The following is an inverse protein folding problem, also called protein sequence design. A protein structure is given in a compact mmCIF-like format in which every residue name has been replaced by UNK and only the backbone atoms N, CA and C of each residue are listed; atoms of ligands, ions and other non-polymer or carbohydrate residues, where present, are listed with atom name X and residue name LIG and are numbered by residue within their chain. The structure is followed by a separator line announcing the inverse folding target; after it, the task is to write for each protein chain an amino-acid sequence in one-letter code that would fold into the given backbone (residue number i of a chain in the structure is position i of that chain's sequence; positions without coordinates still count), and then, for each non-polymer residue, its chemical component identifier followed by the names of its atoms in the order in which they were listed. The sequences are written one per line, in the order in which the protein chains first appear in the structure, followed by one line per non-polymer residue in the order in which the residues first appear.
data_IF_661794707416
#
_entry.id   IF_661794707416
#
_cell.length_a   1.000
_cell.length_b   1.000
_cell.length_c   1.000
_cell.angle_alpha   90.00
_cell.angle_beta   90.00
_cell.angle_gamma   90.00
#
_symmetry.space_group_name_H-M   'P 1'
#
loop_
_entity.id
_entity.type
_entity.pdbx_description
1 polymer ?
#
# COMPACT_ATOMS: atom_id res chain seq x y z
N UNK A 1 6.62 -24.05 21.48
CA UNK A 1 7.40 -25.90 20.92
C UNK A 1 6.16 -26.80 20.46
N UNK A 2 5.42 -26.18 19.45
CA UNK A 2 4.09 -26.67 18.97
C UNK A 2 4.13 -26.08 17.42
N UNK A 3 4.69 -25.52 17.17
CA UNK A 3 5.00 -24.71 16.07
C UNK A 3 6.00 -25.61 15.10
N UNK A 4 7.15 -26.18 15.32
CA UNK A 4 8.24 -27.15 14.44
C UNK A 4 7.52 -28.65 14.21
N UNK A 5 6.72 -29.04 15.02
CA UNK A 5 6.26 -30.33 14.54
C UNK A 5 5.20 -29.89 13.41
N UNK A 6 4.63 -29.24 12.91
CA UNK A 6 3.65 -29.06 11.99
C UNK A 6 4.44 -28.90 10.55
N UNK A 7 5.61 -28.30 10.41
CA UNK A 7 6.46 -28.11 9.24
C UNK A 7 7.27 -29.49 9.20
N UNK A 8 7.53 -30.38 10.08
CA UNK A 8 8.32 -31.46 10.32
C UNK A 8 7.73 -32.77 9.57
N UNK A 9 6.23 -32.26 9.34
CA UNK A 9 4.85 -33.70 9.05
C UNK A 9 4.70 -32.94 7.75
N UNK A 10 5.04 -32.53 7.13
CA UNK A 10 5.36 -31.61 5.60
C UNK A 10 6.26 -32.04 4.88
N UNK A 11 7.21 -32.31 5.33
CA UNK A 11 8.76 -32.77 4.58
C UNK A 11 8.51 -34.16 4.46
N UNK A 12 7.88 -35.23 5.28
CA UNK A 12 7.87 -36.73 5.19
C UNK A 12 6.98 -37.32 4.35
N UNK A 13 6.04 -36.75 3.64
CA UNK A 13 5.92 -37.09 2.55
C UNK A 13 6.12 -37.15 0.86
N UNK A 14 7.72 -37.54 0.88
CA UNK A 14 8.11 -37.95 -0.54
C UNK A 14 7.44 -38.93 -1.34
N UNK A 15 6.64 -38.83 -1.87
CA UNK A 15 5.37 -39.44 -2.56
C UNK A 15 5.50 -38.38 -4.01
N UNK A 16 5.95 -38.96 -4.96
CA UNK A 16 6.05 -38.38 -6.40
C UNK A 16 5.02 -37.48 -6.81
N UNK A 17 4.73 -36.23 -6.75
CA UNK A 17 3.63 -35.42 -7.04
C UNK A 17 3.87 -35.06 -8.76
N UNK A 18 2.94 -35.95 -9.10
CA UNK A 18 2.91 -36.00 -10.85
C UNK A 18 2.36 -34.62 -11.06
N UNK A 19 3.18 -34.38 -11.75
CA UNK A 19 3.04 -33.05 -12.52
C UNK A 19 1.71 -32.91 -13.27
N UNK A 20 1.02 -31.95 -12.90
CA UNK A 20 -0.13 -31.80 -14.00
C UNK A 20 0.09 -32.07 -15.63
N UNK A 21 -0.67 -32.62 -15.80
CA UNK A 21 -0.18 -31.91 -17.50
C UNK A 21 -0.73 -31.02 -17.71
N UNK A 22 -0.13 -30.47 -18.72
CA UNK A 22 0.27 -29.28 -19.79
C UNK A 22 -1.50 -28.64 -19.87
N UNK A 23 -2.07 -28.29 -19.22
CA UNK A 23 -3.37 -27.96 -19.93
C UNK A 23 -3.77 -26.81 -19.28
N UNK A 24 -3.35 -25.61 -19.61
CA UNK A 24 -3.77 -24.71 -19.71
C UNK A 24 -5.12 -24.18 -19.98
N UNK A 25 -6.08 -24.20 -19.23
CA UNK A 25 -7.49 -24.01 -18.87
C UNK A 25 -7.24 -22.59 -19.29
N UNK A 26 -7.85 -21.89 -19.81
CA UNK A 26 -8.37 -19.97 -19.67
C UNK A 26 -9.11 -20.25 -18.48
N UNK A 27 -9.40 -19.04 -17.94
CA UNK A 27 -9.99 -19.03 -16.79
C UNK A 27 -11.51 -18.93 -17.06
N UNK A 28 -12.23 -19.37 -16.75
CA UNK A 28 -13.47 -19.65 -16.66
C UNK A 28 -14.25 -18.37 -16.56
N UNK A 29 -15.24 -18.47 -17.42
CA UNK A 29 -16.24 -16.90 -18.01
C UNK A 29 -16.94 -16.36 -16.50
N UNK A 30 -16.70 -17.31 -15.90
CA UNK A 30 -17.26 -16.74 -14.11
C UNK A 30 -16.14 -16.35 -13.15
N UNK A 31 -14.71 -16.49 -13.88
CA UNK A 31 -14.03 -15.65 -13.22
C UNK A 31 -13.85 -13.87 -13.34
N UNK A 32 -14.36 -13.80 -14.51
CA UNK A 32 -14.45 -12.21 -15.32
C UNK A 32 -15.34 -11.44 -14.33
N UNK A 33 -16.21 -12.25 -13.11
CA UNK A 33 -17.33 -11.28 -12.56
C UNK A 33 -16.71 -11.42 -11.57
N UNK A 34 -15.50 -11.93 -10.76
CA UNK A 34 -15.41 -12.34 -9.69
C UNK A 34 -14.76 -10.70 -9.18
N UNK A 35 -14.97 -10.59 -7.64
CA UNK A 35 -14.17 -9.02 -7.34
C UNK A 35 -12.87 -8.67 -7.18
N UNK A 36 -12.85 -7.73 -7.90
CA UNK A 36 -10.98 -7.31 -7.96
C UNK A 36 -10.66 -6.15 -6.81
N UNK A 37 -9.28 -6.79 -7.03
CA UNK A 37 -9.15 -4.89 -6.24
C UNK A 37 -7.50 -4.64 -6.55
N UNK A 38 -7.68 -2.89 -6.46
CA UNK A 38 -6.50 -2.57 -7.06
C UNK A 38 -5.87 -2.30 -5.27
N UNK A 39 -4.63 -2.19 -5.79
CA UNK A 39 -3.87 -2.13 -4.30
C UNK A 39 -2.27 -1.19 -4.72
N UNK A 40 -2.24 0.23 -4.60
CA UNK A 40 -1.27 1.30 -4.43
C UNK A 40 -0.32 1.37 -3.71
N UNK A 41 0.73 1.27 -4.14
CA UNK A 41 2.25 0.94 -2.92
C UNK A 41 2.31 2.58 -2.19
N UNK A 42 3.05 2.70 -1.42
CA UNK A 42 3.51 3.68 -0.54
C UNK A 42 4.72 4.03 -1.39
N UNK A 43 5.35 5.07 -1.12
CA UNK A 43 6.51 5.70 -1.96
C UNK A 43 6.61 7.28 -2.28
N UNK A 44 6.11 7.83 -1.75
CA UNK A 44 6.39 9.49 -1.42
C UNK A 44 6.30 9.84 -2.81
N UNK A 45 6.64 10.58 -3.00
CA UNK A 45 6.74 11.63 -4.45
C UNK A 45 7.14 10.63 -5.82
N UNK A 46 7.21 9.85 -5.56
CA UNK A 46 7.50 8.63 -6.92
C UNK A 46 5.98 8.36 -6.93
N UNK A 47 4.47 8.66 -5.93
CA UNK A 47 3.21 8.01 -6.22
C UNK A 47 2.99 8.71 -7.62
N UNK A 48 3.43 10.13 -7.94
CA UNK A 48 3.28 10.42 -9.17
C UNK A 48 3.14 9.44 -10.79
N UNK A 49 3.75 8.50 -10.31
CA UNK A 49 3.97 7.05 -11.23
C UNK A 49 2.62 7.01 -11.28
N UNK A 50 2.36 5.78 -9.74
CA UNK A 50 0.55 5.90 -9.75
C UNK A 50 -0.25 6.29 -10.22
N UNK A 51 -0.58 7.69 -9.94
CA UNK A 51 -1.68 8.23 -10.79
C UNK A 51 -1.27 8.81 -12.27
N UNK A 52 -0.49 8.28 -12.80
CA UNK A 52 -0.33 7.87 -14.36
C UNK A 52 -0.62 6.93 -14.87
N UNK A 53 -0.50 5.77 -13.80
CA UNK A 53 -0.90 4.48 -13.92
C UNK A 53 -2.73 4.38 -14.07
N UNK A 54 -3.12 5.10 -13.10
CA UNK A 54 -4.37 5.08 -12.83
C UNK A 54 -5.14 5.87 -14.02
N UNK A 55 -4.40 7.15 -14.21
CA UNK A 55 -4.87 7.87 -15.86
C UNK A 55 -4.99 7.00 -17.10
N UNK A 56 -4.12 6.08 -17.29
CA UNK A 56 -3.86 5.01 -18.44
C UNK A 56 -5.02 3.91 -18.20
N UNK A 57 -5.30 3.67 -17.19
CA UNK A 57 -6.68 2.65 -16.88
C UNK A 57 -8.19 3.23 -16.57
N UNK A 58 -7.80 4.41 -16.41
CA UNK A 58 -9.61 4.69 -16.72
C UNK A 58 -9.58 5.69 -18.49
N UNK A 59 -8.34 5.91 -19.26
CA UNK A 59 -8.56 5.93 -20.58
C UNK A 59 -8.87 4.97 -20.92
N UNK A 60 -8.41 4.10 -20.91
CA UNK A 60 -8.11 2.72 -21.35
C UNK A 60 -9.98 2.09 -21.47
N UNK A 61 -10.79 2.30 -19.61
CA UNK A 61 -11.84 2.21 -19.82
C UNK A 61 -13.11 3.14 -20.18
N UNK A 62 -12.44 4.11 -20.46
CA UNK A 62 -13.32 5.53 -21.21
C UNK A 62 -14.45 5.42 -20.16
N UNK A 63 -13.53 5.80 -18.92
CA UNK A 63 -14.39 6.58 -17.80
C UNK A 63 -14.23 7.67 -18.07
N UNK A 64 -14.96 8.67 -17.25
CA UNK A 64 -15.04 10.02 -16.64
C UNK A 64 -15.15 10.00 -15.51
N UNK A 65 -14.76 11.66 -14.29
CA UNK A 65 -15.02 11.67 -13.19
C UNK A 65 -16.35 11.62 -13.01
N UNK A 66 -16.56 10.69 -10.83
CA UNK A 66 -17.77 10.40 -10.59
C UNK A 66 -18.01 8.85 -11.39
N UNK A 67 -17.29 8.47 -12.14
CA UNK A 67 -17.36 6.71 -12.63
C UNK A 67 -16.41 5.97 -11.75
N UNK A 68 -16.65 4.74 -11.18
CA UNK A 68 -16.07 3.78 -10.43
C UNK A 68 -14.94 2.96 -11.52
N UNK A 69 -13.50 2.98 -11.02
CA UNK A 69 -12.85 2.39 -12.13
C UNK A 69 -12.84 0.79 -11.87
N UNK A 70 -13.68 0.50 -13.67
CA UNK A 70 -13.66 -1.19 -13.40
C UNK A 70 -12.31 -1.44 -13.79
N UNK A 71 -12.10 -3.29 -13.30
CA UNK A 71 -13.42 -3.94 -12.17
C UNK A 71 -13.50 -3.87 -11.14
N UNK A 72 -13.00 -2.62 -10.73
CA UNK A 72 -12.38 -2.89 -8.81
C UNK A 72 -13.58 -2.51 -8.02
N UNK A 73 -13.65 -3.16 -7.43
CA UNK A 73 -14.73 -3.27 -6.34
C UNK A 73 -14.22 -2.76 -4.65
N UNK A 74 -12.79 -3.00 -5.06
CA UNK A 74 -12.32 -1.99 -3.64
C UNK A 74 -10.63 -1.46 -4.01
N UNK A 75 -10.60 -0.76 -3.51
CA UNK A 75 -8.62 -0.02 -4.01
C UNK A 75 -8.24 0.21 -2.15
N UNK A 76 -6.96 -0.25 -1.97
CA UNK A 76 -6.11 -0.25 -0.91
C UNK A 76 -5.00 0.96 -1.07
N UNK A 77 -4.42 1.24 -0.15
CA UNK A 77 -3.13 2.15 -0.27
C UNK A 77 -2.58 2.15 1.02
N UNK A 78 -1.02 2.25 1.05
CA UNK A 78 -0.51 2.82 1.85
C UNK A 78 0.87 4.05 1.77
N UNK A 79 1.02 5.43 2.10
CA UNK A 79 1.67 6.42 2.23
C UNK A 79 0.87 6.81 0.99
N UNK A 80 1.09 7.34 0.34
CA UNK A 80 1.13 8.50 -0.86
C UNK A 80 -0.24 7.41 -1.40
N UNK A 81 0.20 6.21 -1.52
CA UNK A 81 -0.65 5.25 -2.31
C UNK A 81 -2.47 5.24 -1.88
N UNK A 82 -2.58 5.45 -0.59
CA UNK A 82 -3.59 5.98 -0.07
C UNK A 82 -4.31 7.03 0.10
N UNK A 83 -3.48 8.02 -0.59
CA UNK A 83 -3.97 9.25 -1.25
C UNK A 83 -4.62 9.71 -2.08
N UNK A 84 -3.54 8.61 -3.12
CA UNK A 84 -3.86 8.26 -5.07
C UNK A 84 -5.07 7.21 -4.85
N UNK A 85 -5.48 5.96 -3.95
CA UNK A 85 -6.63 5.08 -3.50
C UNK A 85 -8.14 6.32 -3.73
N UNK A 86 -7.70 6.97 -2.59
CA UNK A 86 -8.82 8.08 -2.10
C UNK A 86 -9.42 8.78 -3.33
N UNK A 87 -8.63 9.03 -4.28
CA UNK A 87 -9.45 9.73 -5.82
C UNK A 87 -9.51 8.75 -6.58
N UNK A 88 -9.42 7.13 -6.87
CA UNK A 88 -9.52 6.23 -7.36
C UNK A 88 -11.13 5.91 -6.58
N UNK A 89 -11.38 5.89 -5.56
CA UNK A 89 -12.65 5.31 -4.88
C UNK A 89 -13.56 6.52 -4.68
N UNK A 90 -13.30 7.59 -5.35
CA UNK A 90 -14.73 9.10 -5.27
C UNK A 90 -14.52 9.09 -6.54
N UNK A 91 -13.30 8.41 -7.62
CA UNK A 91 -14.02 8.84 -9.04
C UNK A 91 -13.51 10.00 -9.21
N UNK A 92 -12.46 10.84 -8.39
CA UNK A 92 -11.82 11.99 -9.04
C UNK A 92 -10.73 12.31 -9.55
N UNK A 93 -10.76 11.69 -10.58
CA UNK A 93 -9.47 11.40 -11.36
C UNK A 93 -8.72 12.61 -12.12
N UNK A 94 -9.57 13.38 -12.38
CA UNK A 94 -8.74 14.51 -12.86
C UNK A 94 -8.24 15.67 -11.78
N UNK A 95 -8.75 15.68 -10.81
CA UNK A 95 -7.97 16.49 -9.66
C UNK A 95 -7.00 15.64 -9.36
N UNK A 96 -6.84 14.03 -9.11
CA UNK A 96 -5.77 13.38 -9.04
C UNK A 96 -4.72 14.02 -9.96
N UNK A 97 -4.56 14.09 -11.01
CA UNK A 97 -3.83 14.38 -12.33
C UNK A 97 -3.38 15.72 -11.98
N UNK A 98 -4.40 16.65 -11.94
CA UNK A 98 -3.77 18.07 -11.12
C UNK A 98 -3.17 18.13 -10.01
N UNK A 99 -3.54 17.66 -8.62
CA UNK A 99 -2.92 17.48 -7.67
C UNK A 99 -1.62 17.40 -7.74
N UNK A 100 -0.76 16.26 -8.56
CA UNK A 100 0.38 15.68 -9.11
C UNK A 100 1.16 17.05 -10.24
N UNK A 101 0.30 17.12 -11.17
CA UNK A 101 0.71 18.35 -11.98
C UNK A 101 1.26 19.84 -11.58
N UNK A 102 0.67 19.95 -10.27
CA UNK A 102 0.84 21.04 -9.53
C UNK A 102 2.06 21.34 -7.89
N UNK A 103 2.13 20.13 -7.31
CA UNK A 103 2.38 19.35 -6.13
C UNK A 103 3.83 20.45 -5.81
N UNK A 104 4.90 20.23 -6.73
CA UNK A 104 6.02 20.97 -6.24
C UNK A 104 5.70 22.65 -5.94
N UNK A 105 4.65 23.24 -6.18
CA UNK A 105 4.70 24.66 -6.31
C UNK A 105 3.82 24.82 -4.82
N UNK A 106 3.11 23.73 -4.07
CA UNK A 106 2.28 23.81 -3.26
C UNK A 106 3.97 23.81 -1.78
N UNK A 107 4.87 23.24 -2.10
CA UNK A 107 5.68 23.09 -0.73
C UNK A 107 5.58 22.74 0.37
N UNK A 108 4.77 21.00 -0.12
CA UNK A 108 4.03 20.24 0.60
C UNK A 108 5.04 19.73 1.92
N UNK A 109 5.96 19.64 1.60
CA UNK A 109 7.19 19.66 2.76
C UNK A 109 8.20 20.75 2.78
N UNK A 110 7.67 21.56 4.12
CA UNK A 110 8.22 23.00 4.74
C UNK A 110 9.39 22.35 6.30
N UNK A 111 10.46 23.05 6.08
CA UNK A 111 10.71 22.82 7.51
C UNK A 111 10.34 23.60 8.65
N UNK A 112 10.16 22.99 10.00
CA UNK A 112 10.04 23.78 10.82
C UNK A 112 10.65 25.00 11.28
N UNK A 113 9.71 26.27 11.75
CA UNK A 113 10.56 27.53 11.74
C UNK A 113 11.91 27.65 12.43
N UNK A 114 12.15 26.60 13.28
CA UNK A 114 13.11 26.60 14.08
C UNK A 114 14.15 26.05 13.22
N UNK A 115 14.23 24.83 12.21
CA UNK A 115 15.20 25.08 11.30
C UNK A 115 15.41 25.48 10.02
N UNK A 116 14.50 26.41 9.77
CA UNK A 116 14.56 27.52 8.58
C UNK A 116 15.40 28.61 9.09
N UNK A 117 15.89 28.31 9.64
CA UNK A 117 17.35 29.48 10.32
C UNK A 117 18.71 28.81 9.80
N UNK A 118 18.91 27.40 9.46
CA UNK A 118 19.73 27.31 9.07
C UNK A 118 20.05 27.24 7.54
N UNK A 119 21.42 28.08 7.63
CA UNK A 119 22.12 28.82 6.32
C UNK A 119 21.70 27.91 4.83
N UNK A 120 21.53 28.33 4.08
CA UNK A 120 20.93 27.51 2.64
C UNK A 120 22.00 26.63 1.92
N UNK A 121 22.20 25.42 2.39
CA UNK A 121 22.89 24.24 1.66
C UNK A 121 21.74 24.49 0.20
N UNK A 122 22.20 24.38 -0.92
CA UNK A 122 21.68 24.67 -2.37
C UNK A 122 20.69 23.28 -2.67
N UNK A 123 20.26 22.38 -1.26
CA UNK A 123 19.89 21.02 -1.97
C UNK A 123 18.71 20.45 -0.60
N UNK A 124 17.66 21.02 -1.23
CA UNK A 124 16.50 20.13 -0.25
C UNK A 124 15.96 20.31 1.34
N UNK A 125 14.74 19.97 1.56
CA UNK A 125 14.52 19.95 3.04
C UNK A 125 15.71 18.99 4.11
N UNK A 126 15.79 18.15 3.18
CA UNK A 126 16.74 16.42 3.55
C UNK A 126 17.76 17.23 4.01
N UNK A 127 18.87 18.23 2.93
CA UNK A 127 19.70 18.79 3.43
C UNK A 127 20.26 19.49 4.18
N UNK A 128 19.15 20.14 4.50
CA UNK A 128 19.14 21.23 5.59
C UNK A 128 19.16 20.61 7.15
N UNK A 129 18.39 19.51 7.14
CA UNK A 129 18.19 18.70 8.18
C UNK A 129 19.39 17.70 8.86
N UNK A 130 20.33 17.46 7.59
CA UNK A 130 21.70 16.87 7.70
C UNK A 130 22.70 17.82 8.80
N UNK A 131 22.52 19.16 7.94
CA UNK A 131 23.14 20.56 8.86
C UNK A 131 22.88 20.56 9.90
N UNK A 132 21.78 20.54 10.39
CA UNK A 132 20.97 20.74 11.67
C UNK A 132 21.68 19.55 12.44
N UNK A 133 21.78 18.24 12.11
CA UNK A 133 22.45 16.97 12.73
C UNK A 133 23.70 17.34 13.17
N UNK A 134 24.41 17.68 11.86
CA UNK A 134 25.64 18.16 11.94
C UNK A 134 26.25 19.30 13.00
N UNK A 135 25.22 19.73 13.18
CA UNK A 135 25.71 21.33 14.02
C UNK A 135 25.23 20.89 15.07
N UNK A 136 25.00 19.76 15.83
CA UNK A 136 24.40 19.26 17.40
C UNK A 136 23.16 19.99 17.22
N UNK A 137 22.17 20.69 16.44
CA UNK A 137 20.97 21.27 16.91
C UNK A 137 20.06 19.97 16.91
N UNK A 138 20.08 18.72 16.89
CA UNK A 138 18.91 18.25 16.61
C UNK A 138 18.84 17.40 17.65
N UNK A 139 19.76 17.17 18.54
CA UNK A 139 19.71 16.15 19.64
C UNK A 139 18.58 16.77 20.84
N UNK A 140 18.34 18.05 21.03
CA UNK A 140 17.27 18.08 21.76
C UNK A 140 16.17 17.22 21.57
N UNK A 141 16.08 16.86 22.99
CA UNK A 141 14.95 15.43 23.16
C UNK A 141 13.67 15.73 22.58
N UNK A 142 12.64 16.41 21.99
CA UNK A 142 11.59 17.03 21.38
C UNK A 142 11.17 16.96 20.07
N UNK A 143 12.08 16.46 19.82
CA UNK A 143 12.06 16.66 18.11
C UNK A 143 11.98 15.04 17.69
N UNK A 144 10.19 14.80 17.60
CA UNK A 144 9.84 13.78 16.60
C UNK A 144 9.79 13.94 14.83
N UNK A 145 9.83 14.98 14.46
CA UNK A 145 9.92 15.15 12.60
C UNK A 145 10.24 16.61 12.65
N UNK A 146 10.74 16.79 11.35
CA UNK A 146 11.42 17.72 10.83
C UNK A 146 10.73 19.09 10.20
N UNK A 147 9.88 18.33 9.33
CA UNK A 147 8.93 18.95 8.60
C UNK A 147 7.52 19.50 8.95
N UNK A 148 7.06 20.67 8.68
CA UNK A 148 5.70 21.13 9.46
C UNK A 148 4.58 20.17 8.66
N UNK A 149 4.12 19.40 9.50
CA UNK A 149 3.29 18.72 9.43
C UNK A 149 1.82 18.97 8.77
N UNK A 150 1.19 20.62 9.28
CA UNK A 150 -0.21 21.24 9.36
C UNK A 150 0.11 22.01 8.30
N UNK A 151 1.56 22.03 7.41
CA UNK A 151 1.45 22.31 5.48
C UNK A 151 0.49 21.21 4.68
N UNK A 152 1.02 19.92 4.90
CA UNK A 152 0.46 18.99 4.14
C UNK A 152 -1.14 18.74 4.70
N UNK A 153 -1.25 18.73 5.67
CA UNK A 153 -3.10 18.54 6.56
C UNK A 153 -3.68 19.69 5.85
N UNK A 154 -3.23 21.07 5.95
CA UNK A 154 -4.29 22.33 4.86
C UNK A 154 -4.06 22.03 3.43
N UNK A 155 -3.00 21.48 3.05
CA UNK A 155 -2.85 21.23 1.70
C UNK A 155 -3.79 20.42 1.33
N UNK A 156 -3.96 18.87 2.12
CA UNK A 156 -4.46 17.68 1.46
C UNK A 156 -6.19 17.87 1.97
N UNK A 157 -6.60 19.01 3.05
CA UNK A 157 -8.15 19.62 3.71
C UNK A 157 -8.51 20.59 2.21
N UNK A 158 -7.64 20.96 1.10
CA UNK A 158 -8.01 21.56 0.19
C UNK A 158 -8.32 20.71 -1.08
N UNK A 159 -7.92 19.47 -0.99
CA UNK A 159 -8.30 18.13 -2.03
C UNK A 159 -9.07 17.26 -1.79
N UNK A 160 -9.31 17.06 -0.54
CA UNK A 160 -9.73 15.82 -0.36
C UNK A 160 -10.99 16.37 0.20
N UNK A 161 -12.27 16.39 -0.36
CA UNK A 161 -13.95 16.39 0.52
C UNK A 161 -14.18 14.94 1.26
N UNK A 162 -14.01 15.09 2.75
CA UNK A 162 -14.31 13.90 3.19
C UNK A 162 -15.57 13.28 3.16
N UNK A 163 -16.45 14.47 2.86
CA UNK A 163 -18.12 13.87 2.39
C UNK A 163 -18.18 13.25 1.12
N UNK A 164 -17.26 13.02 0.48
CA UNK A 164 -17.33 12.22 -1.02
C UNK A 164 -17.90 10.72 -0.86
N UNK A 165 -18.63 10.43 -1.74
CA UNK A 165 -19.07 9.64 -1.45
C UNK A 165 -18.44 8.75 -2.13
N UNK A 166 -17.64 7.47 -1.57
CA UNK A 166 -16.91 6.45 -2.13
C UNK A 166 -17.94 5.51 -3.18
N UNK A 167 -17.31 5.11 -4.24
CA UNK A 167 -17.99 4.51 -5.56
C UNK A 167 -17.59 2.90 -5.49
N UNK A 168 -16.20 2.99 -5.03
CA UNK A 168 -15.55 1.61 -4.82
C UNK A 168 -14.99 1.47 -3.50
N UNK A 169 -14.95 0.64 -2.72
CA UNK A 169 -14.80 0.19 -1.64
C UNK A 169 -13.43 0.66 -1.07
N UNK A 170 -12.98 1.50 -0.16
CA UNK A 170 -11.61 2.00 0.31
C UNK A 170 -10.96 1.58 1.28
N UNK A 171 -9.49 1.77 1.32
CA UNK A 171 -8.83 1.31 2.46
C UNK A 171 -7.70 1.92 2.70
N UNK A 172 -6.89 2.53 3.81
CA UNK A 172 -5.59 2.93 3.76
C UNK A 172 -4.87 2.42 5.10
N UNK A 173 -3.48 1.73 4.83
CA UNK A 173 -3.32 1.45 6.40
C UNK A 173 -2.13 2.71 6.89
N UNK A 174 -1.81 2.73 8.24
CA UNK A 174 -1.42 3.40 8.60
C UNK A 174 -0.40 2.78 10.20
N UNK A 175 0.10 3.38 10.67
CA UNK A 175 0.51 2.88 11.91
C UNK A 175 0.91 3.66 12.92
N UNK A 176 -0.06 2.59 13.83
CA UNK A 176 -1.02 3.13 15.44
C UNK A 176 0.80 2.69 16.32
N UNK A 177 1.11 4.14 16.59
CA UNK A 177 2.72 3.94 16.89
C UNK A 177 1.88 3.97 18.53
N UNK A 178 1.01 4.04 19.01
CA UNK A 178 0.54 4.35 20.92
C UNK A 178 0.68 2.94 20.86
N UNK A 179 0.23 1.79 20.02
CA UNK A 179 -0.11 -0.02 20.15
C UNK A 179 0.83 -0.86 19.63
N UNK A 180 1.67 0.05 18.90
CA UNK A 180 2.75 -0.68 17.90
C UNK A 180 2.10 -1.74 16.94
N UNK A 181 1.24 -1.21 16.30
CA UNK A 181 0.35 -2.05 15.53
C UNK A 181 -0.12 -1.36 13.98
N UNK A 182 -0.59 -2.03 13.06
CA UNK A 182 -1.47 -1.83 12.19
C UNK A 182 -2.84 -0.91 12.58
N UNK A 183 -3.17 -0.06 11.77
CA UNK A 183 -4.40 0.18 11.58
C UNK A 183 -5.07 0.42 10.38
N UNK A 184 -5.98 -0.17 9.80
CA UNK A 184 -6.49 -0.37 8.48
C UNK A 184 -8.08 0.55 8.91
N UNK A 185 -7.90 1.98 7.66
CA UNK A 185 -9.11 2.74 8.28
C UNK A 185 -9.83 2.36 6.82
N UNK A 186 -10.78 2.08 7.25
CA UNK A 186 -11.78 1.34 5.84
C UNK A 186 -12.64 2.81 5.65
N UNK A 187 -13.50 2.76 4.55
CA UNK A 187 -14.67 3.35 3.94
C UNK A 187 -15.87 2.39 2.75
N UNK A 188 -16.64 1.60 3.62
CA UNK A 188 -17.37 0.46 2.25
C UNK A 188 -17.82 1.58 1.06
N UNK A 189 -17.94 0.74 -0.14
CA UNK A 189 -18.69 1.89 -0.81
C UNK A 189 -20.16 1.72 -0.79
N UNK A 190 -20.98 2.88 -1.25
CA UNK A 190 -22.24 3.42 -1.54
C UNK A 190 -23.26 2.47 -1.26
N UNK A 191 -22.45 1.59 -2.73
CA UNK A 191 -23.73 0.57 -3.64
C UNK A 191 -23.92 -0.66 -2.58
N UNK A 192 -22.78 -1.11 -1.98
CA UNK A 192 -22.45 -2.21 -0.93
C UNK A 192 -23.82 -2.27 0.17
N UNK A 193 -24.79 -3.43 0.09
CA UNK A 193 -25.58 -3.74 1.19
C UNK A 193 -25.25 -3.91 2.60
N UNK A 194 -26.13 -4.61 3.27
CA UNK A 194 -25.42 -4.87 5.13
C UNK A 194 -25.03 -6.50 5.08
N UNK A 195 -25.55 -7.01 4.02
CA UNK A 195 -24.61 -8.35 4.11
C UNK A 195 -23.07 -8.22 3.36
N UNK A 196 -23.17 -7.32 2.32
CA UNK A 196 -21.59 -7.53 1.87
C UNK A 196 -21.01 -6.40 2.46
N UNK A 197 -21.09 -5.44 3.53
CA UNK A 197 -21.17 -4.57 4.60
C UNK A 197 -20.25 -5.54 5.91
N UNK A 198 -21.22 -6.64 6.20
CA UNK A 198 -21.04 -7.22 7.22
C UNK A 198 -19.77 -8.37 7.01
N UNK A 199 -19.66 -9.00 5.63
CA UNK A 199 -19.12 -10.00 5.36
C UNK A 199 -17.62 -9.43 4.87
N UNK A 200 -17.48 -8.66 4.06
CA UNK A 200 -16.32 -7.53 4.40
C UNK A 200 -15.60 -7.41 5.44
N UNK A 201 -16.33 -6.46 6.39
CA UNK A 201 -15.80 -6.24 7.73
C UNK A 201 -15.23 -7.78 8.28
N UNK A 202 -16.15 -8.46 8.10
CA UNK A 202 -15.74 -10.10 8.61
C UNK A 202 -14.20 -10.58 8.19
N UNK A 203 -14.02 -10.51 7.15
CA UNK A 203 -13.14 -11.22 6.14
C UNK A 203 -11.79 -9.80 6.73
N UNK A 204 -11.66 -8.81 6.32
CA UNK A 204 -10.73 -7.91 6.94
C UNK A 204 -10.38 -8.14 8.26
N UNK A 205 -11.49 -8.18 9.33
CA UNK A 205 -11.11 -8.57 10.79
C UNK A 205 -10.15 -9.80 10.81
N UNK A 206 -10.66 -10.72 9.94
CA UNK A 206 -9.53 -12.21 10.03
C UNK A 206 -8.45 -11.97 9.51
N UNK A 207 -8.53 -11.46 8.27
CA UNK A 207 -7.24 -11.75 7.41
C UNK A 207 -5.80 -10.59 8.08
N UNK A 208 -6.43 -9.65 8.61
CA UNK A 208 -5.96 -8.77 9.60
C UNK A 208 -5.24 -9.26 10.68
N UNK A 209 -5.96 -9.99 11.29
CA UNK A 209 -5.41 -10.49 12.70
C UNK A 209 -4.83 -9.47 13.79
N UNK A 210 -4.39 -10.20 14.66
CA UNK A 210 -3.78 -9.30 15.50
C UNK A 210 -1.94 -9.40 14.77
N UNK A 211 -1.57 -8.27 14.53
CA UNK A 211 -1.26 -6.62 15.14
C UNK A 211 -2.04 -5.97 14.33
N UNK A 212 -3.10 -6.34 12.99
CA UNK A 212 -3.55 -4.77 13.17
C UNK A 212 -5.17 -4.91 12.90
N UNK A 213 -5.47 -3.46 13.48
CA UNK A 213 -6.91 -3.24 13.57
C UNK A 213 -7.43 -3.01 12.45
N UNK A 214 -9.11 -2.89 11.91
CA UNK A 214 -9.73 -2.17 11.29
C UNK A 214 -10.87 -1.27 11.97
N UNK A 215 -11.05 -0.30 11.31
CA UNK A 215 -11.22 0.80 11.73
C UNK A 215 -11.92 1.59 10.93
N UNK A 216 -13.36 1.67 10.81
CA UNK A 216 -14.23 3.17 10.32
C UNK A 216 -13.26 4.25 9.71
N UNK A 217 -13.53 4.77 8.81
CA UNK A 217 -12.87 5.84 7.89
C UNK A 217 -14.19 7.01 7.88
N UNK A 218 -14.62 7.83 9.30
CA UNK A 218 -15.27 8.52 9.36
C UNK A 218 -14.74 9.73 9.05
N UNK A 219 -15.85 10.70 8.32
CA UNK A 219 -15.08 12.05 7.74
C UNK A 219 -14.91 12.98 8.29
N UNK A 220 -15.04 13.28 9.14
CA UNK A 220 -14.12 13.89 10.85
C UNK A 220 -12.44 13.88 10.92
N UNK A 221 -12.02 12.42 10.74
CA UNK A 221 -10.79 11.76 11.06
C UNK A 221 -10.10 11.69 8.83
N UNK A 222 -11.13 12.03 8.06
CA UNK A 222 -10.64 11.32 6.75
C UNK A 222 -9.58 12.02 6.24
N UNK A 223 -9.61 13.57 6.17
CA UNK A 223 -7.92 14.06 6.26
C UNK A 223 -6.73 13.68 6.85
N UNK A 224 -6.84 13.77 7.86
CA UNK A 224 -5.82 13.40 8.98
C UNK A 224 -5.55 11.67 9.42
N UNK A 225 -6.39 11.11 8.59
CA UNK A 225 -6.05 9.56 8.57
C UNK A 225 -5.41 9.36 7.28
N UNK A 226 -5.77 10.21 6.27
CA UNK A 226 -4.63 10.43 4.92
C UNK A 226 -3.45 10.97 5.20
N UNK A 227 -3.37 11.95 6.15
CA UNK A 227 -1.83 12.35 6.78
C UNK A 227 -1.58 11.38 7.46
N UNK A 228 -2.05 10.46 8.13
CA UNK A 228 -1.60 9.80 8.69
C UNK A 228 -0.52 8.37 8.59
N UNK A 229 -1.35 8.15 7.16
CA UNK A 229 -0.85 7.12 6.41
C UNK A 229 0.54 7.25 5.39
N UNK A 230 0.44 8.68 5.32
CA UNK A 230 1.58 8.79 4.40
C UNK A 230 2.86 10.23 5.36
N UNK A 231 2.88 10.06 7.07
CA UNK A 231 3.52 10.61 7.79
C UNK A 231 4.68 9.88 7.93
N UNK A 232 6.00 10.50 7.06
CA UNK A 232 6.94 9.82 7.22
C UNK A 232 7.96 9.36 8.47
N UNK A 233 8.00 8.58 9.20
CA UNK A 233 8.85 8.74 10.72
C UNK A 233 10.22 9.88 9.99
N UNK A 234 10.50 10.72 10.87
CA UNK A 234 11.66 11.52 10.80
C UNK A 234 11.60 13.04 9.85
N UNK A 235 10.67 12.57 8.91
CA UNK A 235 10.40 13.71 8.30
C UNK A 235 9.42 14.30 9.01
N UNK A 236 7.89 13.64 9.23
CA UNK A 236 7.05 14.34 10.12
C UNK A 236 6.87 14.12 11.46
N UNK A 237 6.38 14.65 12.53
CA UNK A 237 5.92 14.46 13.71
C UNK A 237 4.67 13.00 13.70
N UNK A 238 4.52 12.05 14.82
CA UNK A 238 3.34 11.42 14.50
C UNK A 238 1.97 12.02 14.92
N UNK A 239 1.02 11.53 13.65
CA UNK A 239 0.00 12.03 13.77
C UNK A 239 -0.80 11.56 14.74
N UNK A 240 -1.83 13.21 15.73
CA UNK A 240 -2.58 12.36 16.25
C UNK A 240 -4.26 12.64 16.25
N UNK A 241 -4.57 11.30 16.02
CA UNK A 241 -6.33 10.64 15.45
C UNK A 241 -6.96 10.56 17.48
N UNK A 242 -8.36 10.50 17.33
CA UNK A 242 -9.14 10.04 18.24
C UNK A 242 -8.70 8.64 18.41
N UNK A 243 -9.04 8.47 19.48
CA UNK A 243 -9.35 6.59 19.72
C UNK A 243 -10.88 5.98 19.16
N UNK A 244 -10.87 5.11 18.74
CA UNK A 244 -12.06 4.66 18.48
C UNK A 244 -12.68 4.22 19.69
N UNK A 245 -12.95 3.46 20.89
CA UNK A 245 -13.39 2.91 21.71
C UNK A 245 -12.80 3.52 22.85
N UNK A 246 -12.21 4.50 23.08
CA UNK A 246 -12.16 5.76 24.38
C UNK A 246 -11.99 7.22 24.30
N UNK A 247 -11.84 7.98 25.24
CA UNK A 247 -11.55 9.15 25.59
C UNK A 247 -9.94 9.17 24.70
N UNK A 248 -8.96 10.20 24.40
CA UNK A 248 -7.66 10.31 24.07
C UNK A 248 -7.62 10.42 22.83
N UNK A 249 -6.03 10.34 22.69
CA UNK A 249 -5.94 10.35 20.81
C UNK A 249 -4.59 9.28 20.89
N UNK A 250 -4.48 8.19 19.87
CA UNK A 250 -3.49 7.81 19.69
C UNK A 250 -2.71 8.52 18.81
N UNK A 251 -1.28 7.93 18.66
CA UNK A 251 0.02 8.59 17.49
C UNK A 251 0.23 7.62 16.34
N UNK A 252 0.18 8.05 15.29
CA UNK A 252 0.29 7.43 14.00
C UNK A 252 1.18 7.91 13.10
N UNK A 253 1.52 7.22 12.51
CA UNK A 253 3.28 7.12 11.45
C UNK A 253 2.71 6.65 10.32
N UNK A 254 3.64 6.12 9.15
CA UNK A 254 3.03 5.96 7.52
C UNK A 254 2.83 4.90 7.74
N UNK A 255 2.19 4.41 6.93
CA UNK A 255 1.98 2.81 6.74
C UNK A 255 2.94 1.74 6.41
N UNK A 256 3.48 2.10 5.48
CA UNK A 256 4.52 1.60 5.20
C UNK A 256 5.73 0.75 6.01
N UNK A 257 5.41 1.26 7.34
CA UNK A 257 6.02 0.80 8.62
C UNK A 257 5.93 -0.54 8.81
N UNK A 258 4.26 -0.75 8.45
CA UNK A 258 3.69 -1.87 8.72
C UNK A 258 3.62 -2.73 7.12
N UNK A 259 3.21 -2.49 6.07
CA UNK A 259 3.27 -2.33 5.21
C UNK A 259 3.42 -1.59 3.99
N UNK A 260 3.95 -1.51 3.04
CA UNK A 260 3.57 -1.02 1.91
C UNK A 260 2.97 -1.49 1.02
N UNK A 261 2.85 -2.13 0.61
CA UNK A 261 1.61 -2.91 0.04
C UNK A 261 0.38 -3.88 0.67
N UNK A 262 -0.92 -2.90 1.34
CA UNK A 262 -1.57 -3.97 1.83
C UNK A 262 -2.81 -4.84 1.51
N UNK A 263 -1.73 -5.97 1.09
CA UNK A 263 -2.22 -7.25 0.15
C UNK A 263 -2.68 -8.11 0.77
N UNK A 264 -2.46 -8.19 2.20
CA UNK A 264 -3.40 -9.38 3.27
C UNK A 264 -4.70 -8.68 3.06
N UNK A 265 -4.89 -6.94 3.03
CA UNK A 265 -6.44 -6.59 2.98
C UNK A 265 -7.24 -7.06 1.42
N UNK A 266 -6.21 -6.55 0.42
CA UNK A 266 -6.91 -6.73 -0.69
C UNK A 266 -7.13 -8.53 -0.63
N UNK A 267 -6.17 -9.54 -0.32
CA UNK A 267 -6.64 -10.56 -0.64
C UNK A 267 -7.88 -11.45 0.02
N UNK A 268 -7.92 -11.17 1.07
CA UNK A 268 -8.98 -11.29 2.57
C UNK A 268 -10.95 -10.57 1.26
N UNK A 269 -10.93 -9.89 0.45
CA UNK A 269 -11.87 -9.27 -0.13
C UNK A 269 -12.09 -9.33 -1.38
N UNK A 270 -11.32 -9.80 -2.35
CA UNK A 270 -10.81 -9.67 -3.73
C UNK A 270 -10.12 -11.32 -4.10
N UNK A 271 -11.02 -11.86 -5.40
CA UNK A 271 -10.84 -13.15 -6.04
C UNK A 271 -9.01 -12.38 -6.75
N UNK A 272 -9.06 -11.33 -7.46
CA UNK A 272 -8.11 -10.58 -8.36
C UNK A 272 -7.63 -9.73 -7.31
N UNK A 273 -6.12 -9.53 -7.40
CA UNK A 273 -5.34 -8.40 -6.75
C UNK A 273 -4.85 -7.86 -8.01
N UNK A 274 -4.89 -6.52 -8.15
CA UNK A 274 -3.79 -5.90 -9.21
C UNK A 274 -3.01 -4.75 -9.01
N UNK A 275 -2.20 -4.77 -8.54
CA UNK A 275 -0.53 -4.10 -7.48
C UNK A 275 0.10 -3.04 -8.80
N UNK A 276 -0.06 -1.91 -8.12
CA UNK A 276 0.77 -0.56 -8.46
C UNK A 276 2.34 -0.57 -7.46
N UNK A 277 3.11 -1.10 -8.69
CA UNK A 277 4.19 -0.30 -7.67
C UNK A 277 4.88 1.21 -8.04
N UNK A 278 5.54 1.26 -6.94
CA UNK A 278 6.78 2.49 -7.41
C UNK A 278 7.56 2.29 -7.75
N UNK A 279 8.03 1.04 -7.21
CA UNK A 279 10.15 0.43 -7.68
C UNK A 279 9.76 -0.62 -8.18
N UNK A 280 11.01 -0.33 -9.00
CA UNK A 280 11.48 -1.53 -9.70
C UNK A 280 11.52 -3.03 -9.63
N UNK A 281 11.63 -4.01 -10.01
CA UNK A 281 11.79 -5.32 -9.41
C UNK A 281 13.30 -5.47 -8.97
N UNK A 282 14.55 -4.72 -9.53
CA UNK A 282 16.06 -4.80 -8.56
C UNK A 282 16.25 -3.29 -8.66
N UNK A 283 16.50 -3.17 -7.40
CA UNK A 283 16.88 -1.79 -6.57
C UNK A 283 18.24 -1.19 -7.17
N UNK A 284 18.68 -0.30 -7.60
CA UNK A 284 19.83 -0.01 -7.80
C UNK A 284 20.39 0.17 -6.60
N UNK A 285 21.88 -0.07 -6.37
CA UNK A 285 22.79 -0.09 -5.34
C UNK A 285 22.77 1.18 -4.48
N UNK A 286 22.13 1.25 -3.09
CA UNK A 286 21.97 2.42 -2.10
C UNK A 286 22.89 2.87 -1.75
N UNK A 287 23.67 4.51 -2.08
CA UNK A 287 24.59 4.83 -1.82
C UNK A 287 24.14 6.04 -0.90
N UNK A 288 24.38 5.93 0.37
CA UNK A 288 23.82 6.26 1.91
C UNK A 288 24.67 7.91 1.87
N UNK A 289 24.40 8.91 1.56
CA UNK A 289 24.91 10.20 1.88
C UNK A 289 25.36 10.83 3.16
N UNK A 290 24.14 10.08 3.87
CA UNK A 290 23.70 11.07 5.06
C UNK A 290 23.10 10.54 6.12
N UNK A 291 23.08 10.99 7.53
CA UNK A 291 21.73 10.45 8.51
C UNK A 291 20.75 10.06 8.33
N UNK A 292 20.27 10.65 7.13
CA UNK A 292 18.76 10.80 6.98
C UNK A 292 18.36 9.75 5.75
N UNK A 293 19.32 9.59 4.61
CA UNK A 293 19.11 8.61 3.96
C UNK A 293 19.24 7.26 4.66
N UNK A 294 20.23 7.44 5.74
CA UNK A 294 20.35 5.74 6.38
C UNK A 294 18.95 5.26 7.27
N UNK A 295 18.59 6.57 7.29
CA UNK A 295 17.06 6.72 8.12
C UNK A 295 16.20 6.01 6.73
N UNK A 296 16.20 6.49 5.51
CA UNK A 296 15.13 6.42 4.92
C UNK A 296 15.28 5.13 4.28
N UNK A 297 17.13 4.44 4.31
CA UNK A 297 17.25 3.59 2.83
C UNK A 297 16.83 2.20 4.33
N UNK A 298 16.83 2.48 5.47
CA UNK A 298 16.20 1.75 7.02
C UNK A 298 14.83 0.71 6.75
N UNK A 299 14.36 2.22 6.64
CA UNK A 299 12.89 2.24 6.22
C UNK A 299 12.19 1.23 4.81
N UNK A 300 12.80 1.55 3.77
CA UNK A 300 12.82 0.91 2.77
C UNK A 300 12.86 -0.43 2.30
N UNK A 301 14.47 -0.96 2.90
CA UNK A 301 14.87 -2.49 3.43
C UNK A 301 14.11 -3.09 4.10
N UNK A 302 13.13 -2.03 5.15
CA UNK A 302 12.08 -3.17 6.00
C UNK A 302 10.89 -3.39 5.16
N UNK A 303 10.53 -2.23 4.60
CA UNK A 303 9.23 -2.32 3.95
C UNK A 303 9.41 -3.49 2.31
N UNK A 304 10.45 -3.21 2.12
CA UNK A 304 10.71 -4.62 0.60
C UNK A 304 11.09 -6.11 1.63
N UNK A 305 11.65 -5.73 3.18
CA UNK A 305 11.14 -7.51 3.82
C UNK A 305 10.07 -7.69 4.16
N UNK A 306 9.14 -6.73 4.50
CA UNK A 306 7.62 -6.65 4.90
C UNK A 306 7.00 -7.32 3.69
N UNK A 307 7.20 -6.85 2.52
CA UNK A 307 6.79 -7.08 1.01
C UNK A 307 7.16 -8.53 0.52
N UNK A 308 8.29 -9.19 0.95
CA UNK A 308 9.15 -10.33 0.72
C UNK A 308 8.08 -11.25 1.62
N UNK A 309 7.93 -11.04 2.56
CA UNK A 309 6.89 -11.96 3.58
C UNK A 309 5.49 -12.35 3.43
N UNK A 310 4.96 -10.83 2.61
CA UNK A 310 3.69 -11.30 2.59
C UNK A 310 3.52 -11.37 0.96
N UNK A 311 4.33 -11.52 0.15
CA UNK A 311 3.86 -12.55 -1.15
C UNK A 311 4.59 -13.95 -0.95
N UNK A 312 5.54 -14.36 0.25
CA UNK A 312 5.64 -15.48 0.51
C UNK A 312 4.70 -16.42 1.25
N UNK A 313 3.72 -15.28 1.71
CA UNK A 313 2.69 -16.37 2.87
C UNK A 313 1.78 -16.11 1.35
N UNK A 314 1.30 -15.29 0.75
CA UNK A 314 0.70 -15.39 -0.05
C UNK A 314 0.76 -16.41 -0.88
N UNK A 315 1.72 -17.05 -1.52
CA UNK A 315 2.37 -17.65 -2.78
C UNK A 315 2.01 -19.29 -1.54
N UNK A 316 2.66 -19.68 -0.16
CA UNK A 316 2.24 -20.94 0.77
C UNK A 316 0.64 -20.86 1.06
N UNK A 317 0.18 -19.54 1.16
CA UNK A 317 -1.52 -20.05 1.26
C UNK A 317 -2.13 -20.55 0.07
N UNK A 318 -1.79 -19.62 -0.96
CA UNK A 318 -2.45 -20.84 -2.38
C UNK A 318 -1.55 -22.13 -2.71
N UNK A 319 -0.63 -22.63 -2.20
CA UNK A 319 -0.09 -23.78 -1.99
C UNK A 319 -1.13 -24.53 -1.20
N UNK A 320 -1.44 -24.20 0.02
CA UNK A 320 -2.23 -25.27 0.92
C UNK A 320 -2.91 -25.13 0.62
N UNK A 321 -4.09 -24.32 0.08
CA UNK A 321 -5.46 -24.10 -0.54
C UNK A 321 -5.22 -25.47 -1.58
N UNK A 322 -4.42 -25.66 -2.72
CA UNK A 322 -4.15 -26.35 -3.47
C UNK A 322 -4.53 -27.61 -3.52
N UNK A 323 -3.57 -27.82 -1.90
CA UNK A 323 -3.16 -29.10 -1.26
C UNK A 323 -4.52 -29.76 -0.65
N UNK A 324 -5.45 -28.81 0.06
CA UNK A 324 -6.65 -28.88 0.60
C UNK A 324 -7.35 -29.30 0.00
N UNK A 325 -7.59 -28.70 -1.45
CA UNK A 325 -8.90 -29.17 -2.43
C UNK A 325 -8.41 -30.72 -3.05
N UNK A 326 -6.93 -30.62 -2.85
CA UNK A 326 -6.86 -31.97 -3.71
C UNK A 326 -6.73 -33.57 -2.57
N UNK A 327 -7.01 -32.94 -1.33
CA UNK A 327 -7.89 -34.23 -0.40
C UNK A 327 -9.12 -34.80 -0.95
N UNK A 328 -9.27 -35.98 -0.65
CA UNK A 328 -10.19 -36.55 -0.27
C UNK A 328 -11.27 -35.93 0.56
N UNK A 329 -12.40 -36.06 0.65
CA UNK A 329 -13.82 -35.22 1.45
C UNK A 329 -13.91 -35.68 2.46
N UNK A 330 -13.78 -37.06 2.91
CA UNK A 330 -13.20 -37.27 4.13
C UNK A 330 -12.32 -37.17 5.28
N UNK A 331 -11.08 -36.81 4.21
CA UNK A 331 -9.98 -36.14 5.07
C UNK A 331 -9.67 -34.27 5.28
N UNK A 332 -10.68 -33.39 4.57
CA UNK A 332 -10.98 -32.56 4.31
C UNK A 332 -11.90 -32.26 5.73
N UNK A 333 -13.00 -33.38 6.52
CA UNK A 333 -13.64 -33.17 7.22
C UNK A 333 -12.98 -32.91 8.77
N UNK A 334 -11.84 -33.53 8.57
CA UNK A 334 -11.10 -33.41 9.95
C UNK A 334 -9.47 -32.81 9.86
N UNK A 335 -9.48 -31.46 8.92
CA UNK A 335 -8.75 -30.34 9.05
C UNK A 335 -9.53 -29.15 9.53
N UNK A 336 -8.99 -28.11 9.75
CA UNK A 336 -9.43 -26.81 10.34
C UNK A 336 -10.00 -25.82 8.91
N UNK A 337 -10.73 -26.97 8.96
CA UNK A 337 -11.62 -25.77 7.62
C UNK A 337 -11.79 -24.35 8.02
N UNK A 338 -12.10 -23.77 9.26
CA UNK A 338 -11.99 -22.88 9.48
C UNK A 338 -10.64 -21.92 8.51
N UNK A 339 -9.75 -21.91 8.60
CA UNK A 339 -8.51 -21.39 8.23
C UNK A 339 -8.52 -21.49 7.12
N UNK A 340 -9.01 -22.36 6.27
CA UNK A 340 -9.03 -22.24 4.51
C UNK A 340 -9.98 -21.36 4.02
N UNK A 341 -11.45 -21.35 4.93
CA UNK A 341 -12.72 -20.53 4.47
C UNK A 341 -12.56 -19.13 3.80
N UNK A 342 -11.57 -18.42 4.61
CA UNK A 342 -11.05 -16.81 4.62
C UNK A 342 -9.79 -17.08 3.66
N UNK A 343 -9.32 -17.96 2.99
CA UNK A 343 -8.43 -17.88 1.92
C UNK A 343 -8.52 -18.04 0.86
N UNK A 344 -9.07 -16.64 -0.05
CA UNK A 344 -9.92 -16.79 -1.80
C UNK A 344 -8.55 -17.39 -2.58
N UNK A 345 -8.85 -17.93 -3.36
CA UNK A 345 -8.07 -18.23 -4.20
C UNK A 345 -7.39 -16.80 -5.20
N UNK A 346 -6.64 -16.08 -5.04
CA UNK A 346 -6.45 -14.99 -5.93
C UNK A 346 -5.52 -14.83 -6.90
N UNK A 347 -5.99 -14.21 -7.88
CA UNK A 347 -4.48 -14.45 -8.74
C UNK A 347 -4.42 -12.85 -8.81
N UNK A 348 -2.86 -12.59 -8.88
CA UNK A 348 -1.90 -11.42 -8.77
C UNK A 348 -1.57 -11.13 -9.84
N UNK A 349 -1.57 -9.42 -10.07
CA UNK A 349 -1.28 -8.93 -11.51
C UNK A 349 -0.44 -7.62 -10.96
N UNK A 350 -0.05 -7.53 -11.61
CA UNK A 350 1.07 -6.07 -11.31
C UNK A 350 1.81 -4.91 -12.85
N UNK A 351 1.79 -3.73 -12.02
CA UNK A 351 2.86 -2.85 -12.59
C UNK A 351 3.54 -2.34 -12.34
N UNK A 352 5.28 -2.52 -12.71
CA UNK A 352 5.96 -1.34 -12.13
C UNK A 352 6.59 -0.62 -13.00
N UNK A 353 7.50 0.20 -12.67
CA UNK A 353 8.79 0.98 -13.64
C UNK A 353 9.49 -0.34 -13.55
N UNK A 354 10.59 -0.43 -15.16
CA UNK A 354 11.21 -1.24 -15.03
C UNK A 354 12.76 -0.45 -14.61
N UNK A 355 13.03 1.01 -14.59
CA UNK A 355 14.02 1.35 -13.88
C UNK A 355 13.39 2.04 -12.84
N UNK A 356 14.40 2.23 -11.71
CA UNK A 356 14.39 3.43 -10.83
C UNK A 356 13.72 4.46 -11.43
N UNK A 357 12.42 4.97 -10.65
CA UNK A 357 11.93 6.51 -10.84
C UNK A 357 13.21 7.80 -10.88
N UNK A 358 12.56 8.99 -11.50
CA UNK A 358 13.52 10.22 -11.59
C UNK A 358 12.91 10.83 -10.34
N UNK A 359 12.60 10.50 -9.58
CA UNK A 359 12.13 11.82 -8.73
C UNK A 359 12.88 10.42 -7.18
N UNK A 360 13.22 11.20 -6.23
CA UNK A 360 13.11 10.72 -4.27
C UNK A 360 11.95 10.60 -4.26
N UNK A 361 11.54 9.75 -2.87
CA UNK A 361 10.80 9.60 -2.08
C UNK A 361 10.34 10.72 -1.34
N UNK A 362 11.41 11.58 -1.15
CA UNK A 362 10.81 12.82 -0.36
C UNK A 362 11.11 14.66 -1.75
N UNK A 363 10.79 13.59 -2.90
CA UNK A 363 11.24 14.90 -4.08
C UNK A 363 10.01 15.76 -4.55
N UNK A 364 9.65 16.24 -3.72
CA UNK A 364 8.08 17.13 -3.84
C UNK A 364 8.43 18.36 -4.37
N UNK A 365 9.59 18.73 -4.33
CA UNK A 365 10.34 20.59 -4.69
C UNK A 365 10.80 20.74 -6.30
N UNK A 366 10.56 19.38 -6.48
CA UNK A 366 11.21 19.51 -8.18
C UNK A 366 9.90 18.99 -9.24
N UNK A 367 9.25 20.06 -9.41
CA UNK A 367 7.99 19.22 -10.62
C UNK A 367 8.78 18.87 -12.14
N UNK A 368 9.52 18.65 -12.16
CA UNK A 368 10.04 17.86 -13.69
C UNK A 368 10.44 16.05 -13.36
N UNK A 369 10.85 16.24 -12.39
CA UNK A 369 10.76 14.76 -11.95
C UNK A 369 9.47 13.69 -11.82
N UNK A 370 8.60 14.67 -11.14
CA UNK A 370 7.50 14.56 -10.68
C UNK A 370 6.39 14.06 -11.98
N UNK A 371 6.55 14.99 -13.20
CA UNK A 371 6.07 14.96 -14.31
C UNK A 371 6.42 13.86 -15.16
N UNK A 372 7.95 13.58 -15.52
CA UNK A 372 8.69 12.35 -15.87
C UNK A 372 8.26 11.06 -15.46
N UNK A 373 7.37 11.06 -14.11
CA UNK A 373 7.55 9.65 -12.96
C UNK A 373 5.74 9.19 -13.60
N UNK A 374 4.77 10.69 -13.55
CA UNK A 374 3.54 10.45 -13.99
C UNK A 374 4.01 10.01 -15.65
N UNK A 375 4.27 10.55 -16.10
CA UNK A 375 4.65 10.01 -17.70
C UNK A 375 4.61 8.39 -18.02
N UNK A 376 6.05 8.32 -17.24
CA UNK A 376 6.21 6.73 -17.53
C UNK A 376 4.95 5.91 -16.39
N UNK A 377 4.38 6.37 -15.78
CA UNK A 377 2.95 5.87 -15.36
C UNK A 377 2.26 5.56 -16.36
N UNK A 378 2.29 6.37 -17.11
CA UNK A 378 1.11 6.55 -18.05
C UNK A 378 1.64 5.78 -19.32
N UNK A 379 2.78 5.53 -19.72
CA UNK A 379 3.27 4.55 -20.44
C UNK A 379 2.89 2.97 -20.16
N UNK A 380 3.42 2.51 -18.73
CA UNK A 380 3.10 1.43 -18.13
C UNK A 380 2.27 1.37 -17.76
N UNK A 381 1.24 1.65 -17.52
CA UNK A 381 -0.39 1.54 -17.27
C UNK A 381 -1.02 1.17 -18.58
N UNK A 382 -0.13 1.96 -19.68
CA UNK A 382 -0.78 1.48 -21.29
C UNK A 382 -0.35 0.45 -21.68
N UNK A 383 0.33 -0.01 -20.71
CA UNK A 383 0.97 -1.79 -21.41
C UNK A 383 0.13 -2.62 -20.31
N UNK A 384 -0.63 -2.09 -19.69
CA UNK A 384 -1.73 -3.12 -18.93
C UNK A 384 -0.95 -3.77 -17.83
N UNK A 385 -1.03 -4.50 -17.10
CA UNK A 385 -1.06 -5.65 -15.39
C UNK A 385 -0.27 -6.81 -16.21
N UNK A 386 1.02 -7.29 -15.75
CA UNK A 386 1.84 -8.64 -16.16
C UNK A 386 1.31 -9.17 -15.37
N UNK A 387 0.82 -10.88 -15.51
CA UNK A 387 0.46 -11.46 -14.30
C UNK A 387 1.78 -11.70 -13.12
N UNK A 388 0.99 -11.57 -11.70
CA UNK A 388 2.29 -11.42 -10.69
C UNK A 388 2.63 -13.09 -10.53
N UNK A 389 4.09 -13.74 -11.01
CA UNK A 389 4.21 -15.00 -10.21
C UNK A 389 5.00 -15.14 -9.11
N UNK A 390 4.51 -15.21 -8.04
CA UNK A 390 5.14 -15.21 -6.74
C UNK A 390 6.68 -15.89 -6.47
N UNK A 391 6.38 -17.03 -7.34
CA UNK A 391 7.50 -17.94 -7.63
C UNK A 391 8.77 -17.65 -8.07
N UNK A 392 8.40 -16.68 -9.18
CA UNK A 392 9.33 -16.04 -9.44
C UNK A 392 10.22 -14.86 -9.39
N UNK A 393 9.17 -14.22 -8.45
CA UNK A 393 10.12 -13.43 -7.25
C UNK A 393 10.53 -13.75 -6.59
N UNK A 394 10.58 -15.00 -5.86
CA UNK A 394 11.34 -15.69 -4.63
C UNK A 394 11.97 -16.21 -5.09
N UNK A 395 12.69 -15.86 -6.31
CA UNK A 395 13.92 -16.91 -6.95
C UNK A 395 13.72 -18.63 -7.20
N UNK A 396 12.41 -19.11 -6.94
CA UNK A 396 12.43 -20.31 -7.01
C UNK A 396 12.30 -20.73 -8.26
N UNK A 397 12.95 -21.54 -8.99
CA UNK A 397 13.24 -21.94 -10.06
C UNK A 397 11.86 -23.06 -10.91
N UNK A 398 11.41 -22.50 -11.72
CA UNK A 398 10.08 -23.24 -12.30
C UNK A 398 9.89 -24.38 -11.91
N UNK A 399 8.92 -24.78 -10.96
CA UNK A 399 8.62 -26.09 -11.06
C UNK A 399 7.64 -26.48 -12.65
N UNK A 400 7.97 -26.64 -13.20
CA UNK A 400 7.09 -26.87 -14.71
C UNK A 400 5.96 -28.09 -14.08
#
# INVERSE_FOLDING_TARGET
MRRTAFLSSMLGLGGAIAAPASGATLPDEDDARAPAALVLSGGGARGAYEAGVIEALRRAASIGDGEPLPPYRAVFGSSIGAINAWFVATGRYSELAALWGSIAKARVIRPKPRFAKIPEVTAGVLNRFIEALRLGIGLATDVTGIADGSVVERWLARHIDPESPVLISYAALATNLTYRRGELFYRLARSADAEERAETLARLRVAMGSPISVRPLDPDITVRALFASAALPVVFDPVALPRADAPGVDRFIDGGVISNVPLAAARAVAKSVDIVFVDPDRSEPFMAKSAVDVGLGVIETMQNRILDVDLRNAFFESLGKQAYRSMPKRERRNSNERIFRYILDVTMASIRPEQTLPVDIAGFDEQRPIDEAYRQGLVDGAKGFRRYRPAEALGIPNVT
#
